data_IF_564209050594
#
_entry.id   IF_564209050594
#
_cell.length_a   1.000
_cell.length_b   1.000
_cell.length_c   1.000
_cell.angle_alpha   90.00
_cell.angle_beta   90.00
_cell.angle_gamma   90.00
#
_symmetry.space_group_name_H-M   'P 1'
#
loop_
_entity.id
_entity.type
_entity.pdbx_description
1 polymer ?
#
# COMPACT_ATOMS: atom_id res chain seq x y z
N UNK A 1 18.98 -16.88 0.08
CA UNK A 1 19.58 -15.94 0.68
C UNK A 1 19.01 -14.94 0.32
N UNK A 2 18.19 -13.82 0.93
CA UNK A 2 17.82 -12.87 0.53
C UNK A 2 18.47 -11.53 0.97
N UNK A 3 19.05 -10.53 0.51
CA UNK A 3 20.15 -9.39 1.07
C UNK A 3 19.27 -8.50 0.58
N UNK A 4 19.29 -6.68 1.72
CA UNK A 4 19.02 -5.69 1.14
C UNK A 4 20.12 -4.79 1.35
N UNK A 5 20.58 -4.33 0.44
CA UNK A 5 21.61 -3.06 0.59
C UNK A 5 21.23 -1.14 0.68
N UNK A 6 21.17 -0.70 1.91
CA UNK A 6 20.77 0.24 2.36
C UNK A 6 21.94 1.39 2.02
N UNK A 7 21.90 2.27 1.34
CA UNK A 7 22.49 3.41 0.85
C UNK A 7 22.49 4.93 1.66
N UNK A 8 23.64 5.49 1.75
CA UNK A 8 23.19 7.04 2.34
C UNK A 8 22.19 7.18 3.33
N UNK A 9 22.34 6.01 4.56
CA UNK A 9 22.07 6.35 5.89
C UNK A 9 22.67 7.25 6.69
N UNK A 10 22.02 8.62 6.90
CA UNK A 10 22.26 9.40 7.88
C UNK A 10 23.49 8.74 8.62
N UNK A 11 24.82 9.49 9.10
CA UNK A 11 25.56 8.78 10.69
C UNK A 11 24.21 9.06 11.57
N UNK A 12 23.21 10.09 11.98
CA UNK A 12 22.65 10.00 13.13
C UNK A 12 21.79 8.63 12.91
N UNK A 13 21.32 8.71 12.14
CA UNK A 13 20.23 7.27 12.17
C UNK A 13 21.72 6.07 12.20
N UNK A 14 22.57 5.67 11.77
CA UNK A 14 23.19 4.62 12.07
C UNK A 14 23.71 4.71 13.56
N UNK A 15 23.85 5.57 14.32
CA UNK A 15 24.41 5.49 15.73
C UNK A 15 22.88 5.34 16.49
N UNK A 16 22.00 5.70 16.21
CA UNK A 16 20.50 5.72 16.60
C UNK A 16 20.58 3.97 16.72
N UNK A 17 20.15 3.22 15.65
CA UNK A 17 20.04 2.13 15.38
C UNK A 17 21.26 1.33 16.15
N UNK A 18 22.83 1.45 16.57
CA UNK A 18 23.54 0.66 17.01
C UNK A 18 22.93 0.99 18.55
N UNK A 19 23.02 1.89 18.70
CA UNK A 19 22.20 2.05 20.48
C UNK A 19 21.88 1.06 21.00
N UNK A 20 20.43 1.36 19.79
CA UNK A 20 18.66 0.51 19.92
C UNK A 20 19.85 -1.22 20.35
N UNK A 21 19.88 -1.31 19.27
CA UNK A 21 20.35 -3.15 19.22
C UNK A 21 21.58 -3.35 20.46
N UNK A 22 22.24 -2.53 21.10
CA UNK A 22 22.84 -2.73 22.08
C UNK A 22 22.02 -2.87 23.54
N UNK A 23 20.78 -1.85 23.28
CA UNK A 23 19.52 -2.34 24.77
C UNK A 23 19.02 -3.23 24.24
N UNK A 24 18.91 -3.93 22.96
CA UNK A 24 18.13 -5.45 23.05
C UNK A 24 19.01 -6.22 23.00
N UNK A 25 19.97 -5.93 23.36
CA UNK A 25 21.82 -7.15 23.01
C UNK A 25 21.17 -8.19 21.90
N UNK A 26 21.22 -7.65 20.34
CA UNK A 26 21.24 -7.94 19.63
C UNK A 26 21.70 -7.32 18.74
N UNK A 27 22.33 -7.93 17.28
CA UNK A 27 23.42 -7.51 16.32
C UNK A 27 22.51 -6.45 15.54
N UNK A 28 22.91 -5.39 14.74
CA UNK A 28 22.42 -4.50 14.12
C UNK A 28 21.62 -4.95 13.14
N UNK A 29 21.79 -6.22 12.52
CA UNK A 29 21.57 -6.39 11.44
C UNK A 29 20.25 -7.00 11.43
N UNK A 30 20.67 -7.69 13.16
CA UNK A 30 19.00 -8.55 13.97
C UNK A 30 17.90 -7.60 13.77
N UNK A 31 18.55 -5.99 14.79
CA UNK A 31 17.91 -5.19 14.58
C UNK A 31 17.06 -4.46 13.66
N UNK A 32 17.61 -4.72 13.08
CA UNK A 32 17.05 -4.15 11.56
C UNK A 32 16.31 -4.81 10.90
N UNK A 33 16.45 -6.09 11.00
CA UNK A 33 15.15 -7.38 10.19
C UNK A 33 14.58 -7.36 11.81
N UNK A 34 14.26 -7.12 12.68
CA UNK A 34 13.18 -7.54 13.98
C UNK A 34 12.40 -5.64 13.50
N UNK A 35 13.11 -4.91 12.98
CA UNK A 35 12.23 -3.35 12.52
C UNK A 35 11.57 -3.38 11.57
N UNK A 36 12.53 -4.32 10.42
CA UNK A 36 11.65 -4.29 9.29
C UNK A 36 10.39 -5.34 9.02
N UNK A 37 10.17 -6.38 10.01
CA UNK A 37 9.35 -7.68 9.63
C UNK A 37 8.12 -6.99 10.55
N UNK A 38 8.60 -6.00 11.51
CA UNK A 38 7.02 -5.24 12.76
C UNK A 38 6.88 -4.56 11.34
N UNK A 39 7.80 -3.15 10.62
CA UNK A 39 6.69 -2.65 9.45
C UNK A 39 6.37 -3.36 8.35
N UNK A 40 6.77 -4.82 8.00
CA UNK A 40 5.86 -5.42 7.28
C UNK A 40 4.97 -5.93 7.86
N UNK A 41 4.53 -6.41 8.84
CA UNK A 41 3.06 -6.94 9.70
C UNK A 41 1.71 -5.47 9.51
N UNK A 42 2.38 -4.22 9.55
CA UNK A 42 1.95 -3.01 9.80
C UNK A 42 1.57 -2.72 8.13
N UNK A 43 1.78 -3.15 6.90
CA UNK A 43 2.26 -2.89 5.52
C UNK A 43 0.62 -3.39 5.32
N UNK A 44 -0.34 -2.56 4.68
CA UNK A 44 -1.46 -2.35 3.90
C UNK A 44 -1.34 -3.73 3.52
N UNK A 45 -2.41 -4.68 3.18
CA UNK A 45 -2.02 -5.63 2.55
C UNK A 45 -2.77 -5.63 1.19
N UNK A 46 -2.10 -4.95 0.56
CA UNK A 46 -2.61 -4.52 -1.09
C UNK A 46 -2.16 -5.73 -1.60
N UNK A 47 -2.54 -6.95 -2.23
CA UNK A 47 -3.22 -7.44 -3.23
C UNK A 47 -4.75 -8.16 -3.13
N UNK A 48 -5.56 -7.29 -2.26
CA UNK A 48 -6.83 -7.79 -3.32
C UNK A 48 -6.93 -6.25 -3.62
N UNK A 49 -6.48 -6.70 -5.34
CA UNK A 49 -6.88 -5.87 -6.18
C UNK A 49 -8.39 -6.81 -6.13
N UNK A 50 -9.38 -6.41 -5.32
CA UNK A 50 -10.35 -6.86 -4.62
C UNK A 50 -10.97 -7.24 -6.07
N UNK A 51 -11.28 -8.07 -6.93
CA UNK A 51 -12.19 -8.40 -8.18
C UNK A 51 -13.52 -7.81 -8.19
N UNK A 52 -13.08 -6.44 -8.72
CA UNK A 52 -14.58 -5.80 -9.04
C UNK A 52 -15.80 -6.96 -9.51
N UNK A 53 -16.61 -7.42 -8.53
CA UNK A 53 -17.69 -7.87 -8.91
C UNK A 53 -18.66 -6.85 -9.38
N UNK A 54 -18.71 -6.72 -10.91
CA UNK A 54 -19.62 -5.93 -11.83
C UNK A 54 -20.97 -6.82 -11.17
N UNK A 55 -21.92 -6.76 -10.66
CA UNK A 55 -23.27 -6.95 -10.13
C UNK A 55 -23.64 -6.35 -11.08
N UNK A 56 -24.32 -6.72 -12.33
CA UNK A 56 -25.26 -6.49 -13.19
C UNK A 56 -26.41 -6.86 -13.04
N UNK A 57 -27.68 -5.91 -12.00
CA UNK A 57 -28.58 -5.89 -12.13
C UNK A 57 -30.07 -5.70 -13.22
N UNK A 58 -30.22 -6.46 -13.87
CA UNK A 58 -31.27 -6.00 -14.81
C UNK A 58 -32.60 -5.99 -14.28
N UNK A 59 -32.80 -4.87 -14.27
CA UNK A 59 -33.86 -4.31 -13.81
C UNK A 59 -35.48 -4.48 -15.33
N UNK A 60 -36.04 -4.79 -14.88
CA UNK A 60 -37.17 -5.45 -16.13
C UNK A 60 -37.52 -3.58 -16.64
N UNK A 61 -37.11 -3.24 -17.63
CA UNK A 61 -37.41 -1.77 -18.44
C UNK A 61 -36.17 -1.94 -19.22
N UNK A 62 -36.84 -1.94 -20.69
CA UNK A 62 -36.07 -1.20 -21.47
C UNK A 62 -36.07 0.35 -22.03
N UNK A 63 -35.38 1.04 -21.02
CA UNK A 63 -35.40 2.57 -20.47
C UNK A 63 -34.64 2.38 -22.08
N UNK A 64 -34.99 3.17 -23.11
CA UNK A 64 -34.50 4.03 -24.56
C UNK A 64 -33.72 5.21 -23.71
N UNK A 65 -32.82 5.19 -23.34
CA UNK A 65 -31.88 6.83 -22.92
C UNK A 65 -31.74 7.75 -24.07
N UNK A 66 -32.54 8.85 -24.56
CA UNK A 66 -31.80 9.68 -25.40
C UNK A 66 -30.73 10.75 -24.78
N UNK A 67 -29.56 10.84 -25.87
CA UNK A 67 -28.72 11.76 -25.28
C UNK A 67 -28.81 13.04 -24.76
N UNK A 68 -30.32 13.92 -25.16
CA UNK A 68 -30.60 14.77 -25.10
C UNK A 68 -31.55 14.56 -23.58
N UNK A 69 -31.94 13.23 -23.04
CA UNK A 69 -32.59 13.63 -21.69
C UNK A 69 -31.34 12.91 -20.35
N UNK A 70 -30.10 12.64 -21.13
CA UNK A 70 -29.10 12.79 -20.35
C UNK A 70 -28.14 14.30 -19.96
N UNK A 71 -28.14 14.99 -20.80
CA UNK A 71 -27.25 15.76 -21.11
C UNK A 71 -27.85 17.35 -20.98
N UNK A 72 -29.30 17.34 -21.53
CA UNK A 72 -29.85 18.65 -21.78
C UNK A 72 -29.06 18.65 -23.03
N UNK A 73 -29.74 20.33 -23.53
CA UNK A 73 -29.89 20.60 -24.37
C UNK A 73 -28.65 21.87 -24.36
N UNK A 74 -27.29 21.66 -23.55
CA UNK A 74 -26.59 22.93 -23.00
C UNK A 74 -25.23 22.76 -24.00
N UNK A 75 -25.72 21.83 -25.32
CA UNK A 75 -24.33 21.67 -25.68
C UNK A 75 -23.56 22.34 -26.82
N UNK A 76 -24.09 23.37 -26.53
CA UNK A 76 -23.22 24.52 -27.59
C UNK A 76 -22.90 25.91 -26.94
#
# INVERSE_FOLDING_TARGET
MHSIMIRNVSPATLRALKRLARSHHRSLEEEVRVILDRAAEMAPTGDSAGSLELITIKTKGSTSWRREEIYGDDGR
#
